data_IF_180130117325
#
_entry.id   IF_180130117325
#
_cell.length_a   1.000
_cell.length_b   1.000
_cell.length_c   1.000
_cell.angle_alpha   90.00
_cell.angle_beta   90.00
_cell.angle_gamma   90.00
#
_symmetry.space_group_name_H-M   'P 1'
#
loop_
_entity.id
_entity.type
_entity.pdbx_description
1 polymer ?
#
# COMPACT_ATOMS: atom_id res chain seq x y z
N UNK A 1 7.61 10.37 11.29
CA UNK A 1 6.50 9.60 12.30
C UNK A 1 5.53 9.82 11.69
N UNK A 2 4.56 8.47 10.78
CA UNK A 2 3.17 8.82 10.06
C UNK A 2 2.52 9.84 11.26
N UNK A 3 1.79 10.21 10.31
CA UNK A 3 0.86 11.01 11.02
C UNK A 3 -0.55 10.25 11.82
N UNK A 4 -1.01 10.16 12.72
CA UNK A 4 -1.77 9.86 13.26
C UNK A 4 -2.92 9.10 12.83
N UNK A 5 -3.37 9.76 11.62
CA UNK A 5 -4.53 9.70 10.81
C UNK A 5 -3.83 8.38 9.94
N UNK A 6 -2.81 8.86 9.26
CA UNK A 6 -2.21 7.30 8.31
C UNK A 6 -2.15 6.13 8.73
N UNK A 7 -1.98 5.67 10.03
CA UNK A 7 -1.85 4.98 10.90
C UNK A 7 -3.42 4.21 11.23
N UNK A 8 -4.62 5.45 11.54
CA UNK A 8 -6.00 4.81 11.54
C UNK A 8 -6.28 4.82 9.59
N UNK A 9 -5.90 5.11 8.47
CA UNK A 9 -6.05 4.14 7.45
C UNK A 9 -5.63 2.79 7.46
N UNK A 10 -4.66 2.52 7.70
CA UNK A 10 -3.62 1.67 7.90
C UNK A 10 -4.76 0.62 8.28
N UNK A 11 -4.92 0.84 9.47
CA UNK A 11 -5.72 -0.64 10.54
C UNK A 11 -6.83 -0.61 9.46
N UNK A 12 -7.77 0.20 9.37
CA UNK A 12 -9.18 0.16 8.50
C UNK A 12 -8.82 -0.37 7.47
N UNK A 13 -7.58 -0.25 5.97
CA UNK A 13 -7.52 -0.78 5.50
C UNK A 13 -7.37 -2.86 5.68
N UNK A 14 -6.28 -2.75 6.59
CA UNK A 14 -6.36 -4.24 7.18
C UNK A 14 -7.24 -4.47 7.80
N UNK A 15 -7.90 -3.96 8.61
CA UNK A 15 -9.25 -4.73 8.90
C UNK A 15 -10.29 -5.32 7.42
N UNK A 16 -10.40 -4.09 6.27
CA UNK A 16 -10.73 -4.73 5.32
C UNK A 16 -10.58 -5.79 4.25
N UNK A 17 -9.16 -5.79 4.45
CA UNK A 17 -8.75 -7.04 3.80
C UNK A 17 -8.74 -8.39 4.17
N UNK A 18 -8.60 -7.73 5.86
CA UNK A 18 -8.94 -9.44 6.34
C UNK A 18 -10.35 -10.50 6.33
N UNK A 19 -11.13 -9.24 6.12
CA UNK A 19 -12.38 -10.15 5.74
C UNK A 19 -12.88 -10.65 4.39
N UNK A 20 -11.05 -10.68 3.61
CA UNK A 20 -11.12 -10.97 2.20
C UNK A 20 -10.49 -12.32 2.34
N UNK A 21 -10.89 -13.05 1.06
CA UNK A 21 -9.96 -14.20 0.71
C UNK A 21 -8.71 -14.20 0.21
N UNK A 22 -7.48 -14.76 0.32
CA UNK A 22 -6.16 -13.97 -0.40
C UNK A 22 -6.32 -13.85 -1.90
N UNK A 23 -7.11 -14.63 -2.78
CA UNK A 23 -7.24 -14.54 -3.82
C UNK A 23 -8.15 -12.77 -3.92
N UNK A 24 -9.25 -13.02 -3.35
CA UNK A 24 -9.50 -11.52 -2.95
C UNK A 24 -8.65 -9.97 -2.64
N UNK A 25 -8.14 -10.43 -2.35
CA UNK A 25 -6.76 -9.69 -1.13
C UNK A 25 -6.18 -9.30 -2.53
N UNK A 26 -5.41 -10.15 -3.35
CA UNK A 26 -4.81 -9.76 -4.59
C UNK A 26 -5.52 -9.19 -5.58
N UNK A 27 -6.98 -9.59 -5.84
CA UNK A 27 -7.66 -8.92 -6.78
C UNK A 27 -7.58 -7.58 -6.59
N UNK A 28 -7.99 -7.45 -5.14
CA UNK A 28 -8.02 -6.11 -4.62
C UNK A 28 -6.78 -5.33 -4.65
N UNK A 29 -5.62 -5.73 -4.53
CA UNK A 29 -4.34 -4.98 -4.66
C UNK A 29 -4.30 -5.01 -6.24
N UNK A 30 -4.37 -5.51 -6.99
CA UNK A 30 -4.36 -5.51 -8.75
C UNK A 30 -5.25 -4.44 -9.40
N UNK A 31 -6.69 -4.29 -8.67
CA UNK A 31 -7.65 -3.60 -8.87
C UNK A 31 -6.96 -2.17 -8.37
N UNK A 32 -6.87 -1.83 -7.24
CA UNK A 32 -6.07 -0.71 -6.46
C UNK A 32 -5.05 0.01 -6.62
N UNK A 33 -4.18 -0.31 -7.89
CA UNK A 33 -3.02 -0.45 -8.94
C UNK A 33 -3.85 0.33 -10.05
N UNK A 34 -4.32 -0.32 -10.54
CA UNK A 34 -5.25 -0.40 -11.92
C UNK A 34 -5.73 1.69 -11.59
N UNK A 35 -6.36 1.24 -10.29
CA UNK A 35 -7.15 2.86 -10.69
C UNK A 35 -6.23 3.50 -10.23
N UNK A 36 -4.98 3.47 -9.46
CA UNK A 36 -3.68 4.53 -9.29
C UNK A 36 -3.41 5.10 -10.84
N UNK A 37 -2.99 4.09 -11.41
CA UNK A 37 -2.46 4.36 -13.04
C UNK A 37 -3.27 4.82 -13.63
N UNK A 38 -4.68 4.75 -13.58
CA UNK A 38 -5.88 5.36 -14.68
C UNK A 38 -5.53 6.37 -13.90
N UNK A 39 -5.91 7.00 -12.87
CA UNK A 39 -6.08 8.51 -12.21
C UNK A 39 -4.66 9.24 -12.70
N UNK A 40 -3.36 8.80 -12.29
CA UNK A 40 -2.37 9.42 -12.52
C UNK A 40 -2.46 9.83 -14.38
N UNK A 41 -2.51 8.61 -14.66
CA UNK A 41 -2.64 9.41 -16.29
C UNK A 41 -3.32 10.26 -17.00
N UNK A 42 -4.80 10.03 -16.42
CA UNK A 42 -5.01 11.42 -16.87
C UNK A 42 -5.75 12.47 -15.96
N UNK A 43 -4.69 12.53 -15.07
CA UNK A 43 -5.00 13.91 -14.08
C UNK A 43 -3.37 14.68 -14.13
N UNK A 44 -1.94 13.84 -14.51
CA UNK A 44 -1.03 14.16 -14.58
C UNK A 44 -0.36 14.41 -16.10
N UNK A 45 -0.12 15.71 -16.34
CA UNK A 45 0.19 16.26 -17.51
C UNK A 45 1.45 16.36 -17.76
N UNK A 46 2.25 16.80 -16.27
CA UNK A 46 3.80 17.05 -16.20
C UNK A 46 4.10 15.17 -16.64
N UNK A 47 5.47 15.03 -17.70
CA UNK A 47 6.11 13.99 -17.70
C UNK A 47 7.05 13.53 -16.95
N UNK A 48 7.84 14.66 -15.98
CA UNK A 48 8.54 14.33 -15.22
C UNK A 48 7.97 13.49 -14.18
N UNK A 49 7.05 14.34 -13.35
CA UNK A 49 5.89 13.40 -12.61
C UNK A 49 5.47 12.75 -12.67
N UNK A 50 5.00 12.13 -13.59
CA UNK A 50 4.41 10.60 -14.42
C UNK A 50 5.29 9.88 -14.40
N UNK A 51 7.06 9.94 -14.95
CA UNK A 51 7.83 9.16 -14.91
C UNK A 51 8.05 8.88 -13.41
N UNK A 52 8.42 9.74 -12.21
CA UNK A 52 8.27 9.54 -11.41
C UNK A 52 7.62 8.48 -10.52
N UNK A 53 6.33 8.64 -10.50
CA UNK A 53 5.15 8.61 -10.38
C UNK A 53 4.65 6.82 -10.38
N UNK A 54 5.42 6.75 -11.59
CA UNK A 54 5.57 5.08 -12.36
C UNK A 54 6.22 4.45 -12.09
N UNK A 55 7.94 5.37 -11.59
CA UNK A 55 8.68 4.29 -10.83
C UNK A 55 8.48 4.07 -9.68
N UNK A 56 7.99 5.29 -8.79
CA UNK A 56 7.54 4.60 -7.07
C UNK A 56 6.32 3.63 -7.11
N UNK A 57 5.70 3.66 -8.05
CA UNK A 57 4.47 2.57 -8.30
C UNK A 57 5.08 1.31 -8.44
N UNK A 58 5.96 1.17 -9.32
CA UNK A 58 6.61 -0.52 -9.71
C UNK A 58 7.10 -0.87 -8.49
N UNK A 59 8.16 0.04 -8.15
CA UNK A 59 9.11 -0.19 -6.75
C UNK A 59 8.04 -0.69 -5.54
N UNK A 60 6.62 0.13 -5.39
CA UNK A 60 5.43 -0.19 -4.40
C UNK A 60 5.12 -2.20 -5.28
N UNK A 61 4.94 -2.21 -6.00
CA UNK A 61 4.61 -3.64 -6.26
C UNK A 61 5.78 -4.69 -6.58
N UNK A 62 7.59 -4.21 -6.55
CA UNK A 62 7.96 -5.30 -6.52
C UNK A 62 7.91 -5.41 -5.28
N UNK A 63 7.92 -4.63 -3.86
CA UNK A 63 7.82 -5.14 -2.86
C UNK A 63 7.06 -6.14 -2.47
N UNK A 64 5.59 -5.58 -2.39
CA UNK A 64 4.33 -7.04 -2.40
C UNK A 64 5.20 -8.23 -3.20
N UNK A 65 5.97 -8.35 -4.64
CA UNK A 65 6.04 -9.73 -4.83
C UNK A 65 7.42 -9.87 -4.21
N UNK A 66 8.56 -9.49 -4.04
CA UNK A 66 9.63 -10.16 -3.89
C UNK A 66 9.41 -10.69 -2.10
N UNK A 67 8.79 -10.48 -1.40
CA UNK A 67 8.87 -11.30 0.58
C UNK A 67 8.56 -12.28 -0.12
N UNK A 68 8.18 -13.15 -0.65
CA UNK A 68 7.82 -14.51 -0.97
C UNK A 68 9.20 -15.23 -1.06
N UNK A 69 10.61 -14.81 -1.31
CA UNK A 69 11.92 -15.37 -0.97
C UNK A 69 12.87 -14.84 0.29
N UNK A 70 12.61 -14.24 0.90
CA UNK A 70 13.24 -13.72 2.25
C UNK A 70 12.77 -13.51 3.20
N UNK A 71 12.34 -14.50 4.27
CA UNK A 71 12.31 -14.62 5.32
C UNK A 71 13.56 -14.93 6.32
N UNK A 72 15.21 -14.56 4.85
CA UNK A 72 16.13 -15.17 5.90
C UNK A 72 16.72 -13.96 6.00
N UNK A 73 16.82 -12.75 7.13
CA UNK A 73 17.93 -12.22 7.25
C UNK A 73 17.68 -10.69 7.45
N UNK A 74 17.89 -10.27 8.25
CA UNK A 74 18.23 -8.80 8.59
C UNK A 74 18.13 -7.61 8.30
N UNK A 75 17.41 -6.61 9.41
CA UNK A 75 18.01 -5.14 9.25
C UNK A 75 17.37 -4.21 8.63
N UNK A 76 15.86 -3.98 9.19
CA UNK A 76 15.85 -2.15 9.27
C UNK A 76 15.30 -2.08 10.83
N UNK A 77 16.08 -2.15 11.81
CA UNK A 77 15.67 -1.57 12.89
C UNK A 77 15.62 0.24 12.76
N UNK A 78 14.11 0.19 13.00
CA UNK A 78 14.03 1.98 14.29
C UNK A 78 12.61 1.54 14.53
N UNK A 79 12.28 1.06 15.34
CA UNK A 79 10.79 0.98 15.89
C UNK A 79 10.89 0.70 17.33
N UNK A 80 10.47 1.09 18.08
CA UNK A 80 10.62 0.91 20.19
C UNK A 80 9.92 -0.14 19.95
N UNK A 81 10.07 -0.64 21.22
CA UNK A 81 9.04 -2.03 21.27
C UNK A 81 7.45 -1.46 21.88
N UNK A 82 6.66 -2.05 20.78
CA UNK A 82 5.40 -2.67 21.67
C UNK A 82 5.47 -3.94 21.15
N UNK A 83 5.36 -4.57 23.01
CA UNK A 83 5.07 -6.18 22.62
C UNK A 83 3.65 -5.83 23.35
N UNK A 84 3.41 -6.99 21.33
CA UNK A 84 2.81 -8.02 21.71
C UNK A 84 3.16 -8.62 20.41
N UNK A 85 4.84 -9.81 20.39
CA UNK A 85 4.93 -10.63 19.62
C UNK A 85 3.41 -11.68 19.82
N UNK A 86 2.47 -11.51 19.73
CA UNK A 86 1.57 -12.44 19.26
C UNK A 86 1.77 -13.35 17.93
N UNK A 87 2.96 -14.26 18.12
CA UNK A 87 3.54 -15.26 16.81
C UNK A 87 2.57 -16.49 16.81
N UNK A 88 1.26 -15.68 16.75
CA UNK A 88 0.24 -16.80 15.99
C UNK A 88 -0.49 -15.54 14.86
N UNK A 89 -0.24 -15.02 13.97
CA UNK A 89 -0.89 -14.34 12.78
C UNK A 89 -0.60 -15.43 11.84
N UNK A 90 -1.77 -15.56 11.54
CA UNK A 90 -2.03 -16.81 10.41
C UNK A 90 -1.07 -15.80 8.84
N UNK A 91 -0.75 -16.78 7.69
CA UNK A 91 -0.27 -16.18 6.77
C UNK A 91 -1.24 -15.32 6.37
N UNK A 92 -2.44 -15.44 6.26
CA UNK A 92 -3.20 -14.91 5.41
C UNK A 92 -3.11 -13.20 6.25
N UNK A 93 -3.07 -12.82 7.57
CA UNK A 93 -2.71 -11.73 7.79
C UNK A 93 -1.85 -11.30 7.93
N UNK A 94 -0.63 -11.80 7.93
CA UNK A 94 0.56 -11.34 7.20
C UNK A 94 0.64 -10.62 6.22
N UNK A 95 -0.05 -11.58 4.98
CA UNK A 95 -0.17 -10.59 3.78
C UNK A 95 -1.26 -9.61 3.85
N UNK A 96 -2.64 -9.52 4.56
CA UNK A 96 -3.43 -8.46 4.51
C UNK A 96 -2.60 -7.09 5.15
N UNK A 97 -2.19 -7.19 5.94
CA UNK A 97 -1.13 -6.45 6.75
C UNK A 97 0.19 -6.06 5.89
N UNK A 98 0.63 -6.83 5.21
CA UNK A 98 1.27 -6.25 4.15
C UNK A 98 1.09 -5.51 2.88
N UNK A 99 -0.29 -5.55 2.34
CA UNK A 99 -1.09 -5.41 1.06
C UNK A 99 -1.74 -3.90 1.82
N UNK A 100 -2.08 -3.61 2.93
CA UNK A 100 -2.90 -2.26 3.53
C UNK A 100 -1.65 -1.47 3.94
N UNK A 101 -0.31 -1.82 4.45
CA UNK A 101 1.09 -1.10 4.57
C UNK A 101 1.56 -0.64 3.05
N UNK A 102 1.45 -1.51 1.91
CA UNK A 102 1.62 -1.05 0.38
C UNK A 102 0.93 -0.06 0.15
N UNK A 103 -0.42 -0.58 0.12
CA UNK A 103 -1.60 0.90 -0.23
C UNK A 103 -1.38 2.41 0.00
N UNK A 104 -0.92 1.90 1.56
CA UNK A 104 -0.91 3.17 2.55
C UNK A 104 0.27 4.37 1.79
N UNK A 105 1.44 3.29 1.64
CA UNK A 105 2.90 3.56 0.90
C UNK A 105 2.58 4.39 -0.58
N UNK A 106 1.48 3.79 -1.19
CA UNK A 106 1.01 4.17 -2.36
C UNK A 106 0.31 5.61 -2.38
N UNK A 107 -0.64 5.86 -1.98
CA UNK A 107 -0.97 6.71 -1.37
C UNK A 107 -0.70 8.04 -1.03
N UNK A 108 0.00 7.65 0.43
CA UNK A 108 1.35 9.34 0.82
C UNK A 108 2.42 9.19 -0.74
N UNK A 109 2.86 8.03 -0.86
CA UNK A 109 3.51 8.80 -2.23
C UNK A 109 2.94 9.77 -3.75
N UNK A 110 1.66 9.21 -3.51
CA UNK A 110 0.70 10.06 -4.69
C UNK A 110 0.19 11.63 -4.19
N UNK A 111 -0.10 11.45 -2.91
CA UNK A 111 -0.35 12.55 -2.29
C UNK A 111 1.18 13.79 -1.81
N UNK A 112 2.30 13.10 -1.81
CA UNK A 112 3.51 13.85 -1.76
C UNK A 112 3.94 14.50 -3.02
N UNK A 113 3.54 13.53 -4.56
CA UNK A 113 4.15 14.28 -5.39
C UNK A 113 3.01 15.26 -5.81
N UNK A 114 1.38 14.82 -5.58
CA UNK A 114 0.55 15.46 -6.12
C UNK A 114 -1.13 15.37 -5.03
N UNK A 115 -0.87 16.47 -4.38
CA UNK A 115 -2.37 15.55 -3.32
C UNK A 115 -3.88 16.01 -3.48
N UNK A 116 -3.94 16.28 -4.83
CA UNK A 116 -5.15 16.30 -5.55
C UNK A 116 -5.56 14.95 -6.24
N UNK A 117 -4.24 14.34 -6.46
CA UNK A 117 -4.94 12.72 -6.81
C UNK A 117 -5.28 12.14 -6.10
N UNK A 118 -5.02 12.51 -5.11
CA UNK A 118 -5.47 11.16 -3.59
C UNK A 118 -6.46 10.97 -3.24
N UNK A 119 -7.02 12.16 -3.65
CA UNK A 119 -8.76 12.27 -2.96
C UNK A 119 -9.75 11.84 -4.48
N UNK A 120 -9.26 11.71 -5.83
CA UNK A 120 -9.82 11.41 -7.27
C UNK A 120 -8.96 9.78 -6.96
N UNK A 121 -8.61 9.28 -6.51
CA UNK A 121 -8.42 7.59 -6.35
C UNK A 121 -9.35 7.43 -5.33
N UNK A 122 -9.49 7.58 -4.33
CA UNK A 122 -10.46 7.36 -3.14
C UNK A 122 -11.88 7.48 -4.06
N UNK A 123 -12.42 8.24 -4.79
CA UNK A 123 -13.67 8.60 -5.41
C UNK A 123 -14.01 6.98 -6.55
N UNK A 124 -12.31 6.86 -7.13
CA UNK A 124 -12.78 5.85 -7.96
C UNK A 124 -12.93 4.55 -7.33
N UNK A 125 -12.10 4.34 -6.35
CA UNK A 125 -11.93 2.81 -5.74
C UNK A 125 -13.27 2.77 -4.62
N UNK A 126 -13.98 3.47 -4.61
CA UNK A 126 -15.65 3.33 -3.74
C UNK A 126 -16.73 4.25 -4.42
N UNK A 127 -16.68 3.72 -5.58
CA UNK A 127 -18.33 4.48 -5.63
C UNK A 127 -19.72 4.80 -5.08
#
# INVERSE_FOLDING_TARGET
MPRTNERIDQLIEESYLLSLTEEEIRADLDRFVEVCDKVIQENVNDRKQMQELTQKLARARALSLIEDQHEDEKHLEIAEPFELEDSSHTPKEVFAEKVARNKCLILRTIRDCNPGLEDLIDRERYP
#
